data_IF_354812871295
#
_entry.id   IF_354812871295
#
_cell.length_a   1.000
_cell.length_b   1.000
_cell.length_c   1.000
_cell.angle_alpha   90.00
_cell.angle_beta   90.00
_cell.angle_gamma   90.00
#
_symmetry.space_group_name_H-M   'P 1'
#
loop_
_entity.id
_entity.type
_entity.pdbx_description
1 polymer ?
#
# COMPACT_ATOMS: atom_id res chain seq x y z
N UNK A 1 2.81 -29.16 -16.96
CA UNK A 1 1.50 -29.74 -18.16
C UNK A 1 1.86 -31.66 -18.73
N UNK A 2 1.43 -32.30 -19.05
CA UNK A 2 1.24 -33.56 -19.67
C UNK A 2 2.78 -33.62 -20.70
N UNK A 3 3.04 -32.83 -21.18
CA UNK A 3 4.46 -32.35 -22.20
C UNK A 3 5.97 -32.19 -21.37
N UNK A 4 5.92 -32.44 -19.95
CA UNK A 4 6.63 -31.46 -19.17
C UNK A 4 7.08 -30.16 -18.92
N UNK A 5 6.19 -29.38 -19.64
CA UNK A 5 6.31 -28.41 -19.67
C UNK A 5 5.70 -27.49 -18.28
N UNK A 6 6.86 -26.86 -17.38
CA UNK A 6 6.58 -26.29 -16.61
C UNK A 6 5.11 -25.43 -16.42
N UNK A 7 4.23 -25.11 -15.49
CA UNK A 7 3.33 -24.26 -15.52
C UNK A 7 3.20 -23.79 -14.04
N UNK A 8 2.37 -22.55 -13.96
CA UNK A 8 2.31 -22.01 -12.79
C UNK A 8 0.09 -21.90 -12.23
N UNK A 9 -0.40 -21.66 -11.94
CA UNK A 9 -1.65 -21.29 -11.44
C UNK A 9 -1.43 -19.51 -11.21
N UNK A 10 -2.51 -19.11 -12.16
CA UNK A 10 -2.32 -17.44 -12.07
C UNK A 10 -2.29 -16.77 -10.72
N UNK A 11 -1.67 -16.02 -10.34
CA UNK A 11 -2.16 -15.25 -9.56
C UNK A 11 -2.63 -13.37 -9.34
N UNK A 12 -2.48 -13.61 -10.50
CA UNK A 12 -2.73 -12.28 -11.20
C UNK A 12 -2.69 -11.94 -13.40
N UNK A 13 -3.29 -11.44 -13.60
CA UNK A 13 -3.23 -11.25 -15.32
C UNK A 13 -2.27 -10.46 -15.93
N UNK A 14 -1.79 -9.44 -15.55
CA UNK A 14 -1.13 -7.86 -15.79
C UNK A 14 -0.43 -8.90 -17.23
N UNK A 15 0.15 -9.51 -16.73
CA UNK A 15 1.28 -9.55 -17.74
C UNK A 15 0.94 -10.45 -19.26
N UNK A 16 -0.41 -11.34 -18.63
CA UNK A 16 -1.07 -12.36 -19.83
C UNK A 16 -1.80 -11.08 -20.40
N UNK A 17 -2.13 -10.23 -19.99
CA UNK A 17 -2.58 -9.41 -20.95
C UNK A 17 -1.91 -8.36 -21.59
N UNK A 18 -1.04 -7.80 -20.89
CA UNK A 18 0.53 -7.17 -21.40
C UNK A 18 0.68 -8.17 -22.89
N UNK A 19 1.11 -9.32 -22.69
CA UNK A 19 1.30 -9.83 -23.89
C UNK A 19 0.61 -10.21 -25.06
N UNK A 20 -0.92 -10.51 -24.85
CA UNK A 20 -1.66 -10.57 -25.62
C UNK A 20 -1.99 -9.24 -26.26
N UNK A 21 -2.34 -8.01 -25.85
CA UNK A 21 -2.19 -6.39 -26.23
C UNK A 21 -0.49 -6.48 -27.13
N UNK A 22 0.44 -6.86 -26.84
CA UNK A 22 1.64 -6.99 -27.40
C UNK A 22 1.57 -7.82 -28.77
N UNK A 23 0.77 -8.99 -28.92
CA UNK A 23 0.70 -9.42 -30.27
C UNK A 23 -1.03 -9.16 -31.06
N UNK A 24 -1.71 -8.36 -30.71
CA UNK A 24 -3.07 -8.06 -31.19
C UNK A 24 -3.40 -6.40 -31.51
N UNK A 25 -2.47 -5.97 -30.31
CA UNK A 25 -2.53 -4.40 -30.49
C UNK A 25 -1.49 -3.74 -31.25
N UNK A 26 -1.01 -4.00 -32.18
CA UNK A 26 0.18 -3.56 -32.84
C UNK A 26 -0.03 -2.68 -33.77
N UNK A 27 -1.24 -1.35 -33.80
CA UNK A 27 -1.84 0.04 -34.66
C UNK A 27 -2.22 0.76 -33.50
N UNK A 28 -1.81 1.77 -33.16
CA UNK A 28 -1.97 2.80 -32.31
C UNK A 28 -3.47 2.97 -33.00
N UNK A 29 -3.42 3.09 -34.63
CA UNK A 29 -4.93 3.53 -34.42
C UNK A 29 -5.96 2.37 -33.74
N UNK A 30 -5.80 1.49 -32.85
CA UNK A 30 -6.67 0.96 -32.14
C UNK A 30 -6.92 1.31 -30.96
N UNK A 31 -5.95 1.93 -29.96
CA UNK A 31 -5.65 3.11 -28.82
C UNK A 31 -7.41 3.85 -28.84
N UNK A 32 -7.65 4.40 -27.85
CA UNK A 32 -7.20 3.54 -26.66
C UNK A 32 -9.00 2.67 -26.87
N UNK A 33 -8.28 1.66 -26.12
CA UNK A 33 -9.47 0.14 -25.68
C UNK A 33 -8.91 -0.51 -24.27
N UNK A 34 -9.83 -1.32 -23.51
CA UNK A 34 -9.75 -1.85 -22.32
C UNK A 34 -9.95 -3.54 -23.11
N UNK A 35 -9.42 -4.10 -22.49
CA UNK A 35 -9.68 -5.81 -22.33
C UNK A 35 -10.04 -6.24 -20.79
N UNK A 36 -10.91 -7.03 -20.70
CA UNK A 36 -11.42 -7.29 -19.20
C UNK A 36 -11.72 -8.75 -19.58
N UNK A 37 -11.73 -9.44 -17.78
CA UNK A 37 -11.83 -11.37 -18.06
C UNK A 37 -12.81 -10.91 -16.73
N UNK A 38 -13.32 -12.23 -16.57
CA UNK A 38 -13.58 -12.75 -15.38
C UNK A 38 -13.30 -14.23 -14.98
N UNK A 39 -12.03 -14.31 -14.19
CA UNK A 39 -11.40 -15.58 -14.19
C UNK A 39 -11.21 -15.95 -12.96
N UNK A 40 -10.46 -17.27 -12.57
CA UNK A 40 -10.14 -17.98 -11.10
C UNK A 40 -8.64 -17.62 -11.00
N UNK A 41 -8.56 -16.91 -9.84
CA UNK A 41 -7.09 -16.26 -9.81
C UNK A 41 -6.84 -17.22 -8.18
N UNK A 42 -5.30 -17.71 -8.27
CA UNK A 42 -5.15 -18.87 -7.36
C UNK A 42 -3.80 -17.91 -6.24
N UNK A 43 -3.77 -17.54 -5.27
CA UNK A 43 -3.46 -16.92 -4.50
C UNK A 43 -2.79 -18.10 -3.19
N UNK A 44 -1.85 -18.06 -2.59
CA UNK A 44 -1.03 -19.13 -1.66
C UNK A 44 -1.26 -18.41 -0.39
N UNK A 45 -2.40 -17.95 -0.24
CA UNK A 45 -3.45 -17.64 1.16
C UNK A 45 -2.68 -19.01 2.46
N UNK A 46 -1.81 -18.03 3.54
CA UNK A 46 -1.42 -19.09 4.23
C UNK A 46 -2.55 -19.14 5.40
N UNK A 47 -3.13 -18.76 5.43
CA UNK A 47 -4.42 -18.59 6.89
C UNK A 47 -5.58 -18.14 6.41
N UNK A 48 -6.24 -18.84 5.54
CA UNK A 48 -7.74 -18.84 4.78
C UNK A 48 -8.32 -18.76 5.99
N UNK A 49 -9.57 -17.67 6.07
CA UNK A 49 -10.44 -17.61 6.81
C UNK A 49 -11.49 -16.75 6.29
N UNK A 50 -12.67 -16.05 7.53
CA UNK A 50 -13.91 -15.45 7.54
C UNK A 50 -14.41 -15.98 6.04
N UNK A 51 -14.78 -17.45 5.78
CA UNK A 51 -15.43 -18.13 4.65
C UNK A 51 -15.06 -17.64 3.39
N UNK A 52 -15.58 -17.21 2.66
CA UNK A 52 -15.73 -16.77 0.79
C UNK A 52 -14.51 -15.55 0.81
N UNK A 53 -14.19 -14.29 1.91
CA UNK A 53 -13.39 -13.61 2.22
C UNK A 53 -11.94 -13.77 2.03
N UNK A 54 -11.51 -14.37 2.36
CA UNK A 54 -10.07 -14.97 2.16
C UNK A 54 -9.59 -16.14 1.79
N UNK A 55 -9.48 -16.74 0.58
CA UNK A 55 -9.69 -18.18 0.28
C UNK A 55 -7.85 -18.01 -0.70
N UNK A 56 -7.81 -19.51 -1.39
CA UNK A 56 -6.75 -19.10 -2.04
C UNK A 56 -7.35 -19.35 -3.63
N UNK A 57 -8.57 -19.49 -3.68
CA UNK A 57 -8.60 -19.63 -5.30
C UNK A 57 -10.34 -19.21 -4.92
N UNK A 58 -10.75 -17.68 -6.02
CA UNK A 58 -11.48 -16.98 -5.68
C UNK A 58 -11.67 -16.06 -7.26
N UNK A 59 -12.96 -16.08 -7.67
CA UNK A 59 -12.97 -15.25 -8.91
C UNK A 59 -12.85 -13.74 -8.78
N UNK A 60 -12.08 -13.19 -10.13
CA UNK A 60 -11.88 -12.00 -9.66
C UNK A 60 -12.22 -11.34 -11.30
N UNK A 61 -13.28 -10.26 -11.33
CA UNK A 61 -13.29 -9.31 -12.49
C UNK A 61 -11.89 -8.08 -12.30
N UNK A 62 -11.20 -8.84 -13.81
CA UNK A 62 -9.92 -7.39 -13.97
C UNK A 62 -10.54 -6.92 -15.29
N UNK A 63 -9.66 -5.67 -15.08
CA UNK A 63 -9.89 -4.75 -16.42
C UNK A 63 -8.37 -3.94 -16.63
N UNK A 64 -7.97 -4.06 -18.18
CA UNK A 64 -6.61 -3.37 -18.02
C UNK A 64 -6.72 -2.56 -19.16
N UNK A 65 -6.68 -1.54 -19.45
CA UNK A 65 -6.60 -0.31 -20.25
C UNK A 65 -5.42 0.32 -20.90
N UNK A 66 -5.66 0.73 -22.47
CA UNK A 66 -4.08 0.75 -22.94
C UNK A 66 -4.43 2.10 -23.85
N UNK A 67 -3.29 3.42 -23.20
CA UNK A 67 -3.52 4.32 -23.96
C UNK A 67 -2.17 4.65 -24.89
N UNK A 68 -2.90 6.14 -25.29
CA UNK A 68 -1.43 7.11 -25.80
C UNK A 68 -0.95 8.16 -25.62
N UNK A 69 -1.59 8.59 -24.63
CA UNK A 69 -1.21 9.52 -23.82
C UNK A 69 -1.73 9.38 -22.22
N UNK A 70 -1.35 10.08 -21.50
CA UNK A 70 -1.05 10.22 -20.35
C UNK A 70 -2.43 10.27 -19.65
N UNK A 71 -3.31 11.61 -20.73
CA UNK A 71 -4.09 12.32 -20.20
C UNK A 71 -5.13 11.53 -20.79
N UNK A 72 -5.41 10.81 -21.37
CA UNK A 72 -6.72 9.90 -21.53
C UNK A 72 -6.08 8.37 -20.93
N UNK A 73 -5.39 8.44 -20.43
CA UNK A 73 -5.14 7.31 -18.68
C UNK A 73 -6.11 7.94 -17.96
N UNK A 74 -5.85 9.28 -17.30
CA UNK A 74 -5.69 9.50 -15.98
C UNK A 74 -7.69 10.03 -16.07
N UNK A 75 -7.95 10.41 -17.56
CA UNK A 75 -9.37 10.67 -17.99
C UNK A 75 -10.24 9.79 -17.43
N UNK A 76 -9.71 8.17 -18.18
CA UNK A 76 -10.33 7.37 -18.08
C UNK A 76 -10.48 6.34 -16.44
N UNK A 77 -9.05 6.53 -16.07
CA UNK A 77 -8.99 6.34 -14.35
C UNK A 77 -10.25 6.87 -13.61
N UNK A 78 -10.49 8.36 -13.90
CA UNK A 78 -11.65 8.86 -13.16
C UNK A 78 -13.11 8.55 -13.48
N UNK A 79 -13.33 8.26 -14.99
CA UNK A 79 -14.80 6.83 -15.12
C UNK A 79 -14.51 5.94 -14.56
N UNK A 80 -13.45 5.38 -14.95
CA UNK A 80 -13.64 3.60 -14.24
C UNK A 80 -13.63 4.15 -12.23
N UNK A 81 -13.29 4.59 -11.74
CA UNK A 81 -13.49 5.27 -9.95
C UNK A 81 -14.88 5.82 -10.18
N UNK A 82 -15.75 6.74 -11.33
CA UNK A 82 -17.26 6.58 -11.13
C UNK A 82 -17.83 5.09 -11.07
N UNK A 83 -17.53 4.46 -12.19
CA UNK A 83 -17.90 3.44 -12.54
C UNK A 83 -18.16 2.04 -11.21
N UNK A 84 -17.02 2.45 -10.24
CA UNK A 84 -17.21 1.80 -9.62
C UNK A 84 -18.18 2.37 -7.89
N UNK A 85 -17.64 3.62 -7.95
CA UNK A 85 -19.29 4.03 -6.69
C UNK A 85 -20.56 3.89 -7.33
N UNK A 86 -20.59 3.34 -8.49
CA UNK A 86 -21.91 3.01 -9.21
C UNK A 86 -22.35 1.62 -8.84
N UNK A 87 -21.20 0.86 -8.93
CA UNK A 87 -21.40 -0.43 -8.97
C UNK A 87 -21.53 -0.52 -7.22
N UNK A 88 -21.36 -0.47 -5.99
CA UNK A 88 -21.24 -0.23 -5.03
C UNK A 88 -22.63 0.14 -4.30
N UNK A 89 -23.12 1.30 -4.85
CA UNK A 89 -24.20 1.78 -4.53
C UNK A 89 -25.45 1.21 -5.31
N UNK A 90 -25.34 0.49 -5.96
CA UNK A 90 -26.53 -0.84 -6.86
C UNK A 90 -26.19 -2.14 -6.24
N UNK A 91 -25.07 -2.11 -5.30
CA UNK A 91 -24.89 -3.55 -4.52
C UNK A 91 -25.39 -3.60 -3.35
N UNK A 92 -25.91 -2.00 -3.15
CA UNK A 92 -26.40 -1.98 -1.73
C UNK A 92 -25.84 -1.80 -0.21
N UNK A 93 -23.86 -1.56 -1.16
CA UNK A 93 -23.36 -1.12 0.23
C UNK A 93 -22.73 0.11 0.28
N UNK A 94 -23.42 0.80 0.32
CA UNK A 94 -23.23 2.91 0.05
C UNK A 94 -22.10 3.13 0.72
N UNK A 95 -21.86 2.36 2.02
CA UNK A 95 -20.91 2.53 2.77
C UNK A 95 -19.43 2.50 2.30
N UNK A 96 -18.94 1.85 1.17
CA UNK A 96 -18.16 2.42 1.20
C UNK A 96 -17.43 2.99 0.51
N UNK A 97 -15.93 3.45 1.13
CA UNK A 97 -15.14 4.91 0.55
C UNK A 97 -14.17 4.22 -0.05
N UNK A 98 -14.07 5.39 -1.03
CA UNK A 98 -12.52 5.28 -1.94
C UNK A 98 -11.42 5.92 -1.35
N UNK A 99 -10.23 5.59 -1.19
CA UNK A 99 -9.04 6.16 -0.14
C UNK A 99 -7.60 5.61 -0.87
N UNK A 100 -7.04 6.68 -1.19
CA UNK A 100 -6.02 6.73 -1.63
C UNK A 100 -4.56 5.46 -1.02
N UNK A 101 -4.35 4.93 -2.02
CA UNK A 101 -3.50 3.85 -1.22
C UNK A 101 -2.45 3.41 -2.00
N UNK A 102 -1.12 2.82 -1.60
CA UNK A 102 -0.10 2.73 -1.82
C UNK A 102 -0.28 1.65 -3.44
N UNK A 103 0.57 2.26 -4.79
CA UNK A 103 0.67 1.35 -5.78
C UNK A 103 1.50 -0.19 -5.64
N UNK A 104 2.70 -0.59 -4.86
CA UNK A 104 2.47 -1.45 -4.49
C UNK A 104 3.69 -2.17 -5.26
N UNK A 105 4.02 -3.18 -5.43
CA UNK A 105 5.01 -3.51 -6.32
C UNK A 105 4.84 -3.65 -8.37
N UNK A 106 3.15 -3.10 -8.64
CA UNK A 106 2.67 -2.71 -9.68
C UNK A 106 3.18 -1.34 -10.02
N UNK A 107 3.62 -0.49 -9.93
CA UNK A 107 4.24 0.78 -9.88
C UNK A 107 2.84 1.64 -9.70
N UNK A 108 2.90 2.85 -10.82
CA UNK A 108 2.42 3.87 -11.06
C UNK A 108 2.09 4.92 -10.27
N UNK A 109 1.90 5.86 -10.43
CA UNK A 109 1.82 7.27 -9.49
C UNK A 109 0.78 7.37 -8.91
N UNK A 110 -0.72 6.63 -8.89
CA UNK A 110 -1.96 6.91 -8.39
C UNK A 110 -2.63 5.46 -8.32
N UNK A 111 -2.98 5.18 -6.76
CA UNK A 111 -3.83 3.97 -6.82
C UNK A 111 -5.01 4.06 -5.42
N UNK A 112 -6.28 3.72 -5.91
CA UNK A 112 -7.35 3.89 -4.87
C UNK A 112 -7.75 2.44 -4.72
N UNK A 113 -8.31 2.30 -3.20
CA UNK A 113 -8.91 1.20 -2.76
C UNK A 113 -10.30 1.39 -2.63
N UNK A 114 -11.83 0.87 -2.80
CA UNK A 114 -12.84 0.79 -2.06
C UNK A 114 -13.01 0.14 -0.87
N UNK A 115 -12.74 0.63 0.31
CA UNK A 115 -13.27 0.76 1.56
C UNK A 115 -14.27 0.26 1.89
N UNK A 116 -15.21 -1.16 2.65
CA UNK A 116 -16.19 -0.90 3.43
C UNK A 116 -15.71 -0.59 4.74
N UNK A 117 -16.17 0.39 5.12
CA UNK A 117 -16.32 0.77 6.87
C UNK A 117 -17.32 -0.05 7.61
N UNK A 118 -16.69 -1.12 8.49
CA UNK A 118 -17.21 -1.76 9.34
C UNK A 118 -16.15 -1.80 10.08
N UNK A 119 -16.67 -2.22 11.87
CA UNK A 119 -16.05 -2.84 12.88
C UNK A 119 -15.58 -4.07 12.79
N UNK A 120 -15.54 -4.64 12.12
CA UNK A 120 -14.97 -5.89 11.86
C UNK A 120 -13.95 -6.03 10.75
N UNK A 121 -13.85 -4.93 10.50
CA UNK A 121 -12.35 -5.01 8.86
C UNK A 121 -11.56 -4.96 9.98
N UNK A 122 -10.35 -5.47 9.24
CA UNK A 122 -8.84 -5.69 9.77
C UNK A 122 -7.79 -4.78 9.25
N UNK A 123 -8.32 -3.74 8.49
CA UNK A 123 -7.25 -2.47 8.41
C UNK A 123 -7.76 -1.01 8.47
N UNK A 124 -7.04 -0.05 8.62
CA UNK A 124 -7.08 0.91 9.77
C UNK A 124 -7.29 2.23 8.91
N UNK A 125 -7.73 2.89 8.42
CA UNK A 125 -7.70 4.28 7.15
C UNK A 125 -7.89 5.17 7.85
N UNK A 126 -7.44 6.42 7.42
CA UNK A 126 -7.24 7.95 7.73
C UNK A 126 -8.23 8.84 6.60
N UNK A 127 -9.47 9.51 7.98
CA UNK A 127 -10.35 10.13 7.20
C UNK A 127 -9.74 11.31 7.69
N UNK A 128 -9.80 12.50 6.95
CA UNK A 128 -10.12 14.00 7.16
C UNK A 128 -11.74 14.44 7.77
N UNK A 129 -11.63 15.29 8.72
CA UNK A 129 -13.01 15.45 9.33
C UNK A 129 -13.46 16.98 8.55
N UNK A 130 -12.17 17.57 7.90
CA UNK A 130 -12.03 19.08 7.45
C UNK A 130 -12.44 19.17 5.70
N UNK A 131 -12.03 17.76 5.12
CA UNK A 131 -11.35 17.88 3.38
C UNK A 131 -12.05 16.09 3.46
N UNK A 132 -11.76 16.32 1.98
CA UNK A 132 -12.38 14.64 1.29
C UNK A 132 -10.46 13.96 1.31
N UNK A 133 -10.05 14.45 2.09
CA UNK A 133 -8.81 13.48 2.15
C UNK A 133 -9.03 11.91 3.21
N UNK A 134 -8.52 11.43 1.91
CA UNK A 134 -8.67 9.87 2.69
C UNK A 134 -7.45 8.73 2.04
N UNK A 135 -7.32 8.09 2.87
CA UNK A 135 -6.09 7.09 2.50
C UNK A 135 -5.42 5.90 3.57
N UNK A 136 -5.31 4.50 2.77
CA UNK A 136 -4.73 3.87 3.93
C UNK A 136 -3.43 4.27 4.42
N UNK A 137 -3.08 3.71 5.53
CA UNK A 137 -1.83 3.60 6.34
C UNK A 137 -1.02 3.87 5.78
N UNK A 138 -0.35 3.20 4.52
CA UNK A 138 0.83 3.29 3.98
C UNK A 138 0.59 4.24 3.05
N UNK A 139 -0.29 4.88 2.35
CA UNK A 139 -0.18 5.97 1.52
C UNK A 139 -0.62 7.85 2.73
N UNK A 140 -0.99 7.06 3.67
CA UNK A 140 -1.56 8.30 4.62
C UNK A 140 -0.19 8.83 4.57
N UNK A 141 -0.13 10.66 4.62
CA UNK A 141 1.32 11.58 5.16
C UNK A 141 0.38 12.53 6.34
N UNK A 142 1.47 12.59 7.04
CA UNK A 142 1.60 13.75 8.40
C UNK A 142 2.40 14.58 8.27
N UNK A 143 2.05 15.53 8.66
CA UNK A 143 3.29 16.96 9.19
C UNK A 143 3.03 16.50 10.74
N UNK A 144 4.78 16.27 10.49
CA UNK A 144 5.46 16.13 11.61
C UNK A 144 5.85 17.34 12.02
N UNK A 145 5.40 18.22 13.12
CA UNK A 145 6.25 19.44 13.84
C UNK A 145 7.20 18.97 14.78
N UNK A 146 8.08 19.93 14.23
CA UNK A 146 9.73 19.50 14.59
C UNK A 146 9.60 21.09 15.42
N UNK A 147 10.11 20.99 17.36
CA UNK A 147 10.53 21.78 17.85
C UNK A 147 11.71 21.63 17.98
N UNK A 148 12.35 22.99 17.52
CA UNK A 148 13.94 23.15 18.41
C UNK A 148 14.18 23.98 19.10
N UNK A 149 15.19 23.39 20.22
CA UNK A 149 15.52 23.71 21.13
C UNK A 149 17.09 23.71 21.04
N UNK A 150 17.29 24.91 21.86
CA UNK A 150 19.23 25.26 22.22
C UNK A 150 19.33 23.81 22.59
N UNK A 151 21.17 23.83 21.76
CA UNK A 151 21.96 22.43 21.98
C UNK A 151 22.34 22.55 23.66
N UNK A 152 22.31 21.76 24.14
CA UNK A 152 22.65 21.62 25.84
C UNK A 152 24.28 20.72 25.25
N UNK A 153 24.55 20.36 26.84
CA UNK A 153 25.90 19.92 26.70
C UNK A 153 25.69 18.39 26.94
N UNK A 154 26.20 17.74 26.35
CA UNK A 154 25.71 16.42 25.87
C UNK A 154 26.46 15.28 26.88
N UNK A 155 26.04 14.74 27.88
CA UNK A 155 25.72 14.01 29.15
C UNK A 155 25.16 12.28 28.61
N UNK A 156 25.89 11.64 29.59
CA UNK A 156 25.30 10.14 29.80
C UNK A 156 24.59 9.95 30.71
N UNK A 157 23.79 9.61 30.82
CA UNK A 157 22.96 9.10 31.62
C UNK A 157 22.44 7.53 32.04
N UNK A 158 22.50 6.83 33.41
CA UNK A 158 22.29 5.59 33.59
C UNK A 158 20.68 5.33 33.36
N UNK A 159 20.20 3.85 32.55
CA UNK A 159 18.61 3.86 32.73
C UNK A 159 18.97 2.49 32.43
N UNK A 160 18.74 1.84 34.36
CA UNK A 160 19.24 0.14 34.46
C UNK A 160 17.72 -0.24 34.06
N UNK A 161 17.58 -1.50 33.47
CA UNK A 161 16.58 -2.05 33.02
C UNK A 161 15.39 -1.25 32.09
N UNK A 162 15.88 -0.24 31.94
CA UNK A 162 14.94 0.47 30.78
C UNK A 162 15.21 0.04 29.40
N UNK A 163 13.88 -0.92 28.78
CA UNK A 163 13.91 -1.58 27.42
C UNK A 163 13.09 -0.62 26.24
N UNK A 164 12.29 0.38 26.89
CA UNK A 164 11.09 1.19 25.83
C UNK A 164 11.14 2.33 25.90
N UNK A 165 11.13 3.70 24.85
CA UNK A 165 10.93 5.12 25.26
C UNK A 165 10.20 5.42 26.07
N UNK A 166 8.85 4.88 26.30
CA UNK A 166 8.12 4.97 27.55
C UNK A 166 8.83 5.07 28.80
N UNK A 167 9.34 3.87 28.99
CA UNK A 167 10.01 3.60 30.37
C UNK A 167 11.18 4.75 30.56
N UNK A 168 12.26 5.17 29.52
CA UNK A 168 13.35 5.97 29.37
C UNK A 168 12.87 7.67 29.34
N UNK A 169 11.39 7.41 29.02
CA UNK A 169 11.29 9.13 28.87
C UNK A 169 10.62 9.45 30.44
N UNK A 170 9.84 8.45 30.93
CA UNK A 170 9.21 8.51 32.18
C UNK A 170 10.19 8.55 33.01
N UNK A 171 11.42 8.32 33.17
CA UNK A 171 12.68 8.22 34.09
C UNK A 171 13.14 9.62 34.18
N UNK A 172 13.32 10.03 33.24
CA UNK A 172 14.20 11.39 32.20
C UNK A 172 13.24 12.64 32.35
N UNK A 173 11.91 12.45 32.72
CA UNK A 173 11.11 13.45 32.83
C UNK A 173 10.53 13.84 31.61
N UNK A 174 10.89 13.41 30.33
CA UNK A 174 10.90 14.18 29.18
C UNK A 174 9.89 13.62 28.18
N UNK A 175 9.19 14.28 27.31
CA UNK A 175 8.46 13.46 26.41
C UNK A 175 8.94 13.38 25.29
N UNK A 176 8.13 11.78 25.09
CA UNK A 176 8.87 11.40 23.73
C UNK A 176 8.95 12.07 22.21
N UNK A 177 8.23 12.92 22.27
CA UNK A 177 8.56 14.14 21.11
C UNK A 177 9.77 14.68 20.96
N UNK A 178 10.51 14.66 22.33
CA UNK A 178 11.77 14.98 22.74
C UNK A 178 13.15 13.89 22.56
N UNK A 179 12.33 12.28 22.28
CA UNK A 179 13.44 11.46 22.37
C UNK A 179 13.93 11.07 21.10
N UNK A 180 14.76 10.22 20.49
CA UNK A 180 14.84 10.03 19.31
C UNK A 180 15.16 8.21 19.65
N UNK A 181 14.86 7.14 18.56
CA UNK A 181 14.62 5.73 18.85
C UNK A 181 15.95 5.52 17.47
N UNK A 182 16.98 4.60 17.46
CA UNK A 182 17.64 4.08 16.72
C UNK A 182 17.03 2.41 16.03
N UNK A 183 16.76 2.76 14.68
CA UNK A 183 15.96 1.18 14.16
C UNK A 183 17.00 0.60 13.32
N UNK A 184 17.06 -0.66 13.07
CA UNK A 184 18.04 -1.43 12.16
C UNK A 184 16.71 -2.21 11.18
N UNK A 185 17.13 -2.08 10.33
CA UNK A 185 16.71 -3.08 8.57
C UNK A 185 18.06 -3.29 8.43
N UNK A 186 17.28 -4.84 7.76
CA UNK A 186 18.31 -5.41 6.69
C UNK A 186 18.20 -4.91 5.38
N UNK A 187 18.87 -4.88 4.18
CA UNK A 187 18.51 -4.84 2.81
C UNK A 187 18.55 -5.77 2.24
N UNK A 188 17.17 -6.67 1.47
CA UNK A 188 17.25 -8.00 1.17
C UNK A 188 18.37 -8.10 -0.16
N UNK A 189 18.38 -6.74 -0.93
CA UNK A 189 19.31 -7.02 -2.05
C UNK A 189 20.89 -7.08 -2.26
N UNK A 190 21.33 -6.99 -0.88
CA UNK A 190 22.62 -6.91 -0.35
C UNK A 190 23.54 -6.88 0.74
N UNK A 191 22.45 -7.57 1.55
CA UNK A 191 22.96 -7.64 3.43
C UNK A 191 23.10 -6.53 3.81
N UNK A 192 23.04 -5.22 3.34
CA UNK A 192 23.08 -4.13 4.01
C UNK A 192 22.35 -3.41 5.72
N UNK A 193 23.28 -3.16 6.31
CA UNK A 193 22.08 -2.96 7.23
C UNK A 193 21.88 -1.29 6.90
N UNK A 194 20.71 -0.74 7.64
CA UNK A 194 20.10 0.21 7.22
C UNK A 194 19.97 1.11 8.79
N UNK A 195 20.07 1.72 9.30
CA UNK A 195 19.92 2.43 10.70
C UNK A 195 19.33 3.38 10.38
N UNK A 196 18.17 3.77 10.52
CA UNK A 196 17.23 4.74 10.96
C UNK A 196 17.10 5.33 12.27
N UNK A 197 17.00 6.88 12.03
CA UNK A 197 16.98 7.50 13.33
C UNK A 197 15.39 8.24 13.35
N UNK A 198 14.51 8.25 14.38
CA UNK A 198 12.84 8.33 14.18
C UNK A 198 12.67 9.01 15.55
N UNK A 199 11.84 9.83 15.36
CA UNK A 199 11.32 10.58 16.75
C UNK A 199 10.61 9.18 17.46
N UNK A 200 10.86 9.30 18.83
CA UNK A 200 10.43 8.41 20.12
C UNK A 200 8.93 7.98 20.12
N UNK A 201 8.30 9.16 19.72
CA UNK A 201 6.66 8.73 19.42
C UNK A 201 6.29 8.09 18.36
N UNK A 202 7.16 8.17 17.21
CA UNK A 202 6.73 7.64 15.92
C UNK A 202 7.08 6.30 15.53
N UNK A 203 6.70 5.79 14.87
CA UNK A 203 6.69 4.35 14.04
C UNK A 203 7.31 4.44 13.05
N UNK A 204 8.00 3.47 12.13
CA UNK A 204 8.38 3.30 10.76
C UNK A 204 7.37 2.13 10.42
N UNK A 205 6.84 2.99 9.16
CA UNK A 205 5.84 2.01 8.36
C UNK A 205 7.02 1.27 7.18
N UNK A 206 7.11 -0.06 7.41
CA UNK A 206 8.13 -0.46 6.29
C UNK A 206 7.36 -0.27 4.81
N UNK A 207 6.38 -0.34 4.84
CA UNK A 207 6.13 -0.07 3.22
C UNK A 207 6.45 1.58 2.44
N UNK A 208 5.97 2.59 3.73
CA UNK A 208 6.58 3.66 3.25
C UNK A 208 8.32 3.59 3.18
N UNK A 209 8.91 2.91 4.01
CA UNK A 209 10.35 2.99 4.09
C UNK A 209 10.58 2.04 2.78
N UNK A 210 10.40 0.75 2.40
CA UNK A 210 10.86 0.45 1.12
C UNK A 210 10.16 1.39 -0.41
N UNK A 211 8.99 2.40 0.05
CA UNK A 211 9.00 2.82 -1.23
C UNK A 211 10.33 4.30 -0.71
N UNK A 212 10.41 4.94 -0.28
CA UNK A 212 11.33 6.00 0.29
C UNK A 212 12.90 5.20 -0.56
N UNK A 213 13.10 4.14 -0.13
CA UNK A 213 14.71 3.72 -0.05
C UNK A 213 14.86 3.07 -1.48
N UNK A 214 13.63 2.59 -2.03
CA UNK A 214 13.54 2.05 -3.67
C UNK A 214 13.84 0.74 -3.55
N UNK A 215 13.75 -0.12 -2.12
CA UNK A 215 14.39 -1.43 -2.42
C UNK A 215 13.91 -2.03 -0.70
N UNK A 216 13.43 -3.44 -1.35
CA UNK A 216 12.66 -4.25 0.06
C UNK A 216 13.75 -4.38 1.10
N UNK A 217 13.72 -4.21 2.64
CA UNK A 217 14.19 -4.03 3.77
C UNK A 217 13.42 -5.29 4.44
#
# INVERSE_FOLDING_TARGET
DRNGAPMVLGMTHEEAAVQLVREYGQSYAKYPFMIYQIQTKFRDEARPRAGLIRVREFTMKDAYSFHTSQEDLEHYYDKCHKAYERIYARAGIPEVVSVKSDSGMMGGNVSHEFMLLTPIGEDSIVICNECDYRANMEAAENIVENETEAMQELTKVHTPEMHTIEQVCEFLHVDAKKSMKAVVYQRNSDDKYILIFVRGDLEINETKLTNYLRCDV
#
